data_IF_470623010909
#
_entry.id   IF_470623010909
#
_cell.length_a   1.000
_cell.length_b   1.000
_cell.length_c   1.000
_cell.angle_alpha   90.00
_cell.angle_beta   90.00
_cell.angle_gamma   90.00
#
_symmetry.space_group_name_H-M   'P 1'
#
loop_
_entity.id
_entity.type
_entity.pdbx_description
1 polymer ?
#
# COMPACT_ATOMS: atom_id res chain seq x y z
N UNK A 1 0.15 -22.31 1.59
CA UNK A 1 0.06 -22.36 0.65
C UNK A 1 1.56 -23.04 -0.31
N UNK A 2 1.08 -24.11 -0.68
CA UNK A 2 2.60 -24.81 -1.16
C UNK A 2 2.27 -25.01 -2.68
N UNK A 3 3.04 -23.89 -3.63
CA UNK A 3 3.63 -24.43 -5.05
C UNK A 3 4.30 -23.35 -5.33
N UNK A 4 5.50 -23.72 -5.23
CA UNK A 4 6.36 -22.50 -5.81
C UNK A 4 6.41 -21.76 -7.25
N UNK A 5 5.52 -20.98 -7.69
CA UNK A 5 5.40 -20.14 -8.56
C UNK A 5 6.41 -19.63 -9.17
N UNK A 6 7.56 -19.13 -8.35
CA UNK A 6 8.94 -18.25 -8.48
C UNK A 6 10.09 -18.95 -8.26
N UNK A 7 11.06 -18.85 -8.84
CA UNK A 7 12.43 -19.46 -8.27
C UNK A 7 13.56 -18.23 -8.83
N UNK A 8 14.89 -18.57 -8.36
CA UNK A 8 16.11 -17.57 -9.16
C UNK A 8 15.75 -16.24 -8.25
N UNK A 9 14.97 -15.35 -7.52
CA UNK A 9 14.83 -14.37 -7.11
C UNK A 9 16.12 -13.72 -7.01
N UNK A 10 16.53 -12.46 -7.06
CA UNK A 10 17.27 -11.52 -6.88
C UNK A 10 16.50 -10.60 -7.00
N UNK A 11 17.31 -9.46 -6.45
CA UNK A 11 16.77 -7.99 -6.64
C UNK A 11 18.18 -6.85 -6.26
N UNK A 12 17.86 -5.46 -7.21
CA UNK A 12 18.32 -4.62 -7.12
C UNK A 12 17.84 -3.36 -6.33
N UNK A 13 18.54 -2.69 -5.63
CA UNK A 13 18.34 -1.42 -5.21
C UNK A 13 18.15 -0.30 -5.81
N UNK A 14 16.79 0.06 -6.12
CA UNK A 14 16.75 1.48 -6.99
C UNK A 14 16.88 2.83 -6.05
N UNK A 15 16.11 2.92 -5.14
CA UNK A 15 16.11 3.65 -4.11
C UNK A 15 15.89 3.53 -2.66
N UNK A 16 16.22 4.04 -1.81
CA UNK A 16 16.26 4.14 -0.10
C UNK A 16 16.45 5.44 0.63
N UNK A 17 15.30 6.15 0.28
CA UNK A 17 15.12 7.36 0.48
C UNK A 17 14.14 6.97 1.97
N UNK A 18 12.73 7.87 1.42
CA UNK A 18 12.09 7.82 2.15
C UNK A 18 10.99 6.45 2.08
N UNK A 19 10.61 5.52 1.36
CA UNK A 19 10.28 4.30 1.04
C UNK A 19 11.65 3.65 0.23
N UNK A 20 11.47 2.07 0.56
CA UNK A 20 12.55 1.26 -0.27
C UNK A 20 11.77 0.67 -1.52
N UNK A 21 12.13 1.59 -2.32
CA UNK A 21 12.26 0.97 -3.85
C UNK A 21 13.40 -0.34 -4.42
N UNK A 22 12.59 -1.26 -4.78
CA UNK A 22 13.72 -2.49 -4.85
C UNK A 22 12.78 -3.09 -6.78
N UNK A 23 14.10 -3.36 -7.48
CA UNK A 23 13.42 -3.72 -8.23
C UNK A 23 14.37 -5.51 -8.01
N UNK A 24 13.13 -6.28 -8.68
CA UNK A 24 12.92 -7.95 -8.66
C UNK A 24 13.41 -8.53 -9.62
N UNK A 25 14.33 -9.59 -10.03
CA UNK A 25 14.25 -10.59 -11.07
C UNK A 25 13.85 -11.57 -10.68
N UNK A 26 13.42 -12.59 -11.40
CA UNK A 26 12.76 -13.95 -10.97
C UNK A 26 12.23 -14.59 -12.29
N UNK A 27 12.33 -16.11 -11.85
CA UNK A 27 11.75 -16.96 -12.77
C UNK A 27 10.31 -17.09 -12.42
N UNK A 28 9.48 -16.98 -13.22
CA UNK A 28 7.89 -17.29 -13.08
C UNK A 28 7.20 -18.34 -14.00
N UNK A 29 6.68 -19.24 -13.20
CA UNK A 29 6.08 -20.51 -14.04
C UNK A 29 4.53 -20.49 -14.06
N UNK A 30 4.44 -20.40 -15.48
CA UNK A 30 3.11 -19.76 -16.22
C UNK A 30 2.48 -21.01 -15.85
N UNK A 31 0.82 -20.83 -16.47
CA UNK A 31 -0.08 -22.04 -16.31
C UNK A 31 0.53 -23.04 -17.24
N UNK A 32 0.84 -22.44 -18.90
CA UNK A 32 1.03 -23.20 -19.88
C UNK A 32 2.47 -24.52 -19.34
N UNK A 33 2.87 -24.37 -18.14
CA UNK A 33 4.36 -24.92 -17.91
C UNK A 33 5.31 -24.41 -18.00
N UNK A 34 5.20 -23.58 -18.69
CA UNK A 34 6.82 -22.56 -19.14
C UNK A 34 7.27 -21.77 -18.15
N UNK A 35 8.89 -21.46 -18.04
CA UNK A 35 9.01 -20.80 -17.22
C UNK A 35 9.85 -19.48 -18.17
N UNK A 36 9.47 -18.08 -17.13
CA UNK A 36 9.73 -16.90 -17.83
C UNK A 36 10.35 -16.33 -16.89
N UNK A 37 11.47 -15.15 -17.28
CA UNK A 37 12.31 -14.27 -16.44
C UNK A 37 11.38 -12.69 -16.86
N UNK A 38 10.78 -12.51 -15.53
CA UNK A 38 10.30 -11.57 -15.00
C UNK A 38 11.17 -10.58 -14.19
N UNK A 39 10.48 -9.07 -14.63
CA UNK A 39 10.75 -8.21 -13.87
C UNK A 39 10.07 -6.97 -12.96
N UNK A 40 10.15 -6.99 -12.10
CA UNK A 40 8.85 -5.45 -11.38
C UNK A 40 9.81 -5.33 -10.34
N UNK A 41 9.28 -3.70 -10.46
CA UNK A 41 9.46 -2.59 -9.28
C UNK A 41 8.40 -3.05 -8.39
N UNK A 42 9.32 -2.84 -7.05
CA UNK A 42 8.03 -3.05 -5.86
C UNK A 42 8.73 -1.48 -4.68
N UNK A 43 7.64 -0.90 -4.98
CA UNK A 43 7.47 0.28 -3.90
C UNK A 43 6.98 -0.25 -2.33
N UNK A 44 8.01 -0.13 -1.39
CA UNK A 44 7.69 -1.22 0.03
C UNK A 44 7.04 0.46 0.97
N UNK A 45 5.95 1.08 0.69
CA UNK A 45 5.33 1.48 1.84
C UNK A 45 4.84 1.65 3.27
N UNK A 46 5.07 0.70 3.45
CA UNK A 46 4.76 -0.67 4.70
C UNK A 46 3.45 -0.61 4.99
N UNK A 47 2.66 -0.98 6.12
CA UNK A 47 1.68 -1.46 5.99
C UNK A 47 0.55 -0.07 6.91
N UNK A 48 -0.44 -0.20 6.21
CA UNK A 48 -1.94 1.07 6.99
C UNK A 48 -2.93 0.35 7.46
N UNK A 49 -3.56 0.85 8.58
CA UNK A 49 -5.18 0.86 9.03
C UNK A 49 -5.56 1.95 8.90
N UNK A 50 -6.67 1.68 8.84
CA UNK A 50 -8.07 3.17 8.57
C UNK A 50 -9.18 2.40 9.38
N UNK A 51 -9.71 3.32 9.91
CA UNK A 51 -10.99 3.34 10.53
C UNK A 51 -12.27 4.60 10.06
N UNK A 52 -13.16 3.68 9.98
CA UNK A 52 -14.72 4.42 9.19
C UNK A 52 -15.84 4.62 11.03
N UNK A 53 -16.04 5.81 11.35
CA UNK A 53 -16.63 6.40 11.76
C UNK A 53 -17.77 6.74 11.76
N UNK A 54 -18.79 6.12 11.93
CA UNK A 54 -20.46 5.81 11.95
C UNK A 54 -21.37 6.38 13.18
N UNK A 55 -22.21 7.17 12.46
CA UNK A 55 -23.24 7.76 13.83
C UNK A 55 -24.68 6.94 12.95
N UNK A 56 -25.27 6.21 13.57
CA UNK A 56 -26.20 4.69 13.48
C UNK A 56 -27.04 5.84 13.08
N UNK A 57 -28.02 6.40 14.44
CA UNK A 57 -29.26 7.28 14.07
C UNK A 57 -29.27 8.39 13.01
N UNK A 58 -28.29 9.26 12.81
CA UNK A 58 -28.60 9.85 11.88
C UNK A 58 -28.38 9.63 10.20
N UNK A 59 -27.97 8.21 10.40
CA UNK A 59 -26.88 7.43 8.85
C UNK A 59 -25.65 8.36 8.23
N UNK A 60 -25.18 8.70 9.11
CA UNK A 60 -23.86 9.91 9.08
C UNK A 60 -22.49 9.41 8.92
N UNK A 61 -21.65 9.41 8.63
CA UNK A 61 -19.89 9.28 8.54
C UNK A 61 -19.06 10.51 8.72
N UNK A 62 -18.56 10.44 9.68
CA UNK A 62 -17.02 10.75 10.03
C UNK A 62 -15.72 10.99 8.70
N UNK A 63 -15.60 11.56 7.59
CA UNK A 63 -14.57 11.72 6.96
C UNK A 63 -13.70 12.74 7.23
N UNK A 64 -12.30 12.85 6.45
CA UNK A 64 -11.65 13.39 6.51
C UNK A 64 -11.45 14.01 5.25
N UNK A 65 -10.72 15.29 5.25
CA UNK A 65 -10.42 16.14 3.59
C UNK A 65 -8.96 16.85 3.67
N UNK A 66 -7.83 15.83 3.11
CA UNK A 66 -6.43 16.22 3.10
C UNK A 66 -5.77 16.57 1.82
N UNK A 67 -4.70 16.92 1.56
CA UNK A 67 -4.45 17.12 0.57
C UNK A 67 -3.47 16.27 0.26
N UNK A 68 -3.13 15.53 -1.07
CA UNK A 68 -2.01 14.60 -1.47
C UNK A 68 -2.03 14.49 -2.59
N UNK A 69 -0.37 14.92 -2.61
CA UNK A 69 0.69 15.56 -3.33
C UNK A 69 0.23 14.56 -4.89
N UNK A 70 0.22 13.12 -4.97
CA UNK A 70 0.17 11.97 -5.93
C UNK A 70 -1.41 12.29 -7.02
N UNK A 71 -2.63 12.89 -6.01
CA UNK A 71 -3.69 13.27 -6.62
C UNK A 71 -3.43 14.19 -7.40
N UNK A 72 -2.69 15.40 -6.57
CA UNK A 72 -2.77 16.45 -7.71
C UNK A 72 -1.87 16.18 -8.94
N UNK A 73 -0.85 15.24 -8.82
CA UNK A 73 0.08 15.33 -10.13
C UNK A 73 -0.63 14.33 -11.02
N UNK A 74 -1.92 13.15 -10.45
CA UNK A 74 -2.73 12.69 -11.27
C UNK A 74 -4.08 13.91 -12.00
N UNK A 75 -4.12 14.36 -11.84
CA UNK A 75 -4.95 15.54 -12.31
C UNK A 75 -6.13 16.14 -11.50
N UNK A 76 -6.19 15.70 -10.00
CA UNK A 76 -7.38 15.97 -9.38
C UNK A 76 -7.07 17.60 -9.19
N UNK A 77 -7.48 18.64 -9.89
CA UNK A 77 -7.28 19.92 -9.85
C UNK A 77 -6.85 20.71 -8.30
N UNK A 78 -7.54 20.40 -7.34
CA UNK A 78 -6.98 20.61 -5.94
C UNK A 78 -5.90 19.75 -5.05
N UNK A 79 -5.84 18.73 -5.75
CA UNK A 79 -4.80 17.45 -4.99
C UNK A 79 -5.61 17.18 -3.58
N UNK A 80 -6.82 17.93 -3.22
CA UNK A 80 -7.74 17.54 -2.00
C UNK A 80 -8.67 16.36 -2.14
N UNK A 81 -8.25 14.78 -1.11
CA UNK A 81 -8.94 13.79 -1.36
C UNK A 81 -9.82 14.04 0.30
N UNK A 82 -11.18 13.43 -0.50
CA UNK A 82 -12.20 13.06 1.04
C UNK A 82 -11.69 11.62 1.20
N UNK A 83 -11.44 11.53 2.54
CA UNK A 83 -10.91 9.68 2.42
C UNK A 83 -11.74 9.39 4.32
N UNK A 84 -11.19 8.04 4.59
CA UNK A 84 -11.28 7.53 5.76
C UNK A 84 -10.35 7.64 6.46
N UNK A 85 -10.32 7.91 7.83
CA UNK A 85 -9.47 8.49 8.85
C UNK A 85 -8.14 7.24 8.85
N UNK A 86 -6.93 7.44 8.17
CA UNK A 86 -6.58 6.58 8.27
C UNK A 86 -4.97 6.71 8.68
N UNK A 87 -3.80 5.99 9.14
CA UNK A 87 -2.29 5.87 8.94
C UNK A 87 -1.72 4.90 9.27
N UNK A 88 -0.21 5.02 8.77
CA UNK A 88 0.32 4.10 8.70
C UNK A 88 0.94 3.08 10.24
N UNK A 89 0.87 1.92 10.06
CA UNK A 89 1.32 0.90 11.03
C UNK A 89 3.12 1.11 11.28
N UNK A 90 3.16 1.96 12.12
CA UNK A 90 4.87 1.98 12.63
C UNK A 90 5.68 0.86 13.55
N UNK A 91 5.22 -0.06 13.29
CA UNK A 91 5.27 -1.46 13.75
C UNK A 91 4.41 -1.43 14.61
N UNK A 92 3.24 -1.27 14.96
CA UNK A 92 2.40 -1.27 16.22
C UNK A 92 1.25 -2.40 15.36
N UNK A 93 0.80 -3.31 16.18
CA UNK A 93 -0.39 -3.86 15.70
C UNK A 93 -1.60 -2.91 15.13
N UNK A 94 -2.93 -3.52 14.19
CA UNK A 94 -3.86 -2.71 14.30
C UNK A 94 -4.73 -2.45 15.37
N UNK A 95 -4.76 -3.52 16.61
CA UNK A 95 -5.13 -3.08 17.83
C UNK A 95 -4.53 -1.62 18.71
N UNK A 96 -3.42 -1.08 18.48
CA UNK A 96 -2.82 -0.29 19.31
C UNK A 96 -2.82 1.29 18.78
N UNK A 97 -3.45 1.04 17.13
CA UNK A 97 -3.31 2.30 16.49
C UNK A 97 -5.30 2.84 16.59
N UNK A 98 -5.85 2.26 17.31
CA UNK A 98 -7.26 2.55 17.18
C UNK A 98 -7.00 3.84 18.22
N UNK A 99 -6.44 3.50 19.56
CA UNK A 99 -6.19 4.07 21.00
C UNK A 99 -5.50 5.51 21.03
N UNK A 100 -4.83 6.03 19.44
CA UNK A 100 -3.95 6.78 19.44
C UNK A 100 -4.98 8.50 18.45
N UNK A 101 -5.81 7.88 18.10
CA UNK A 101 -6.49 8.36 17.22
C UNK A 101 -7.83 9.06 17.62
N UNK A 102 -7.86 9.21 19.25
CA UNK A 102 -8.70 9.99 19.69
C UNK A 102 -8.62 11.21 20.59
#
# INVERSE_FOLDING_TARGET
MKNGTVKNITKKLLSDNWYRLDKYFFDYHREDGAWEKQEREVYDCGDAAAILLMHKERASVILTKQFRMPAYQNGVATGMLVEVCAGLLEGDTPEVYQERGS
#
